data_IF_574942309511
#
_entry.id   IF_574942309511
#
_cell.length_a   1.000
_cell.length_b   1.000
_cell.length_c   1.000
_cell.angle_alpha   90.00
_cell.angle_beta   90.00
_cell.angle_gamma   90.00
#
_symmetry.space_group_name_H-M   'P 1'
#
loop_
_entity.id
_entity.type
_entity.pdbx_description
1 polymer ?
#
# COMPACT_ATOMS: atom_id res chain seq x y z
N UNK A 1 -10.15 32.68 4.05
CA UNK A 1 -9.09 31.64 3.53
C UNK A 1 -8.87 31.03 2.27
N UNK A 2 -8.02 30.94 2.18
CA UNK A 2 -8.09 30.16 0.54
C UNK A 2 -7.88 28.67 0.90
N UNK A 3 -8.94 27.87 0.01
CA UNK A 3 -8.88 26.08 -0.14
C UNK A 3 -7.64 26.23 -1.33
N UNK A 4 -6.68 25.15 -0.90
CA UNK A 4 -5.47 25.10 -1.65
C UNK A 4 -5.92 23.82 -2.86
N UNK A 5 -7.42 23.62 -2.90
CA UNK A 5 -8.39 22.62 -3.95
C UNK A 5 -9.44 23.02 -3.27
N UNK A 6 -9.79 23.26 -4.91
CA UNK A 6 -11.43 23.23 -4.79
C UNK A 6 -12.18 21.64 -4.49
N UNK A 7 -11.76 20.65 -5.07
CA UNK A 7 -12.22 19.32 -4.75
C UNK A 7 -11.15 18.06 -4.25
N UNK A 8 -11.49 17.26 -3.46
CA UNK A 8 -10.40 16.36 -3.22
C UNK A 8 -11.54 14.79 -3.43
N UNK A 9 -10.65 14.24 -3.79
CA UNK A 9 -10.88 12.38 -4.26
C UNK A 9 -10.23 11.63 -3.21
N UNK A 10 -10.72 10.61 -2.25
CA UNK A 10 -10.54 10.02 -1.55
C UNK A 10 -10.63 8.98 -2.19
N UNK A 11 -9.60 7.74 -2.23
CA UNK A 11 -10.11 6.53 -2.76
C UNK A 11 -9.34 5.52 -1.48
N UNK A 12 -10.04 4.90 -1.07
CA UNK A 12 -9.79 3.57 -0.35
C UNK A 12 -9.56 2.30 -0.69
N UNK A 13 -8.03 1.57 -0.75
CA UNK A 13 -8.25 0.21 -1.19
C UNK A 13 -8.60 -0.62 -0.26
N UNK A 14 -9.40 -0.76 -0.04
CA UNK A 14 -9.64 -2.00 1.41
C UNK A 14 -8.92 -2.87 1.45
N UNK A 15 -8.48 -3.19 2.61
CA UNK A 15 -7.48 -4.22 3.36
C UNK A 15 -6.18 -4.42 1.81
N UNK A 16 -5.95 -3.62 1.69
CA UNK A 16 -4.77 -3.28 0.67
C UNK A 16 -3.29 -2.64 1.61
N UNK A 17 -2.66 -3.55 2.52
CA UNK A 17 -1.72 -3.39 3.43
C UNK A 17 -0.38 -3.41 2.11
N UNK A 18 0.74 -2.86 3.41
CA UNK A 18 1.87 -2.76 2.74
C UNK A 18 3.35 -2.92 3.59
N UNK A 19 3.05 -4.26 4.10
CA UNK A 19 3.89 -4.69 5.50
C UNK A 19 3.21 -4.78 6.88
N UNK A 20 3.80 -5.46 7.97
CA UNK A 20 3.09 -5.34 9.38
C UNK A 20 3.58 -4.25 9.93
N UNK A 21 2.33 -3.88 10.98
CA UNK A 21 2.39 -2.99 11.66
C UNK A 21 3.31 -3.47 12.90
N UNK A 22 3.86 -2.58 13.84
CA UNK A 22 4.89 -2.58 14.74
C UNK A 22 3.88 -3.58 16.15
N UNK A 23 3.07 -3.50 16.13
CA UNK A 23 2.04 -4.42 17.06
C UNK A 23 1.74 -5.77 16.51
N UNK A 24 1.88 -5.74 15.66
CA UNK A 24 1.49 -7.53 14.10
C UNK A 24 1.49 -8.46 15.29
N UNK A 25 2.58 -8.80 16.27
CA UNK A 25 2.53 -9.75 17.36
C UNK A 25 1.57 -9.77 18.14
N UNK A 26 1.28 -8.92 18.79
CA UNK A 26 0.12 -8.75 19.59
C UNK A 26 -1.52 -8.85 19.07
N UNK A 27 -1.27 -9.17 17.60
CA UNK A 27 -2.90 -9.71 16.65
C UNK A 27 -2.28 -11.22 16.11
N UNK A 28 -1.27 -11.55 16.34
CA UNK A 28 -1.12 -12.46 15.60
C UNK A 28 -0.67 -12.73 14.44
N UNK A 29 -0.51 -10.93 13.33
CA UNK A 29 -0.43 -10.60 12.56
C UNK A 29 1.51 -10.56 11.88
N UNK A 30 2.47 -11.32 12.80
CA UNK A 30 3.74 -10.73 12.49
C UNK A 30 3.98 -11.77 10.96
N UNK A 31 4.61 -11.12 10.83
CA UNK A 31 5.46 -11.16 9.14
C UNK A 31 4.09 -11.02 7.98
N UNK A 32 3.05 -10.19 7.98
CA UNK A 32 2.07 -9.94 6.88
C UNK A 32 2.53 -8.77 6.13
N UNK A 33 1.97 -9.15 4.96
CA UNK A 33 2.57 -8.21 4.32
C UNK A 33 1.77 -8.30 3.06
N UNK A 34 0.36 -7.59 2.80
CA UNK A 34 -0.53 -8.16 1.80
C UNK A 34 -0.28 -8.56 0.22
N UNK A 35 0.43 -6.84 0.17
CA UNK A 35 0.62 -6.70 -1.28
C UNK A 35 1.67 -7.33 -1.73
N UNK A 36 2.75 -7.62 -1.27
CA UNK A 36 4.12 -8.25 -1.59
C UNK A 36 3.41 -9.63 -1.50
N UNK A 37 2.87 -10.71 -0.87
CA UNK A 37 2.68 -11.90 -1.14
C UNK A 37 1.61 -11.97 -1.80
N UNK A 38 0.72 -10.79 -2.16
CA UNK A 38 -0.27 -10.96 -3.56
C UNK A 38 0.51 -11.25 -5.24
N UNK A 39 1.42 -10.60 -4.76
CA UNK A 39 2.61 -10.54 -6.20
C UNK A 39 3.96 -11.65 -6.45
N UNK A 40 3.78 -11.68 -5.39
CA UNK A 40 5.01 -13.20 -5.34
C UNK A 40 5.07 -13.84 -6.14
N UNK A 41 3.56 -14.37 -6.30
CA UNK A 41 3.44 -15.84 -7.31
C UNK A 41 3.13 -14.80 -8.83
N UNK A 42 2.42 -13.72 -9.33
CA UNK A 42 2.71 -13.08 -10.09
C UNK A 42 3.63 -11.89 -10.90
N UNK A 43 3.61 -12.38 -12.52
CA UNK A 43 4.34 -11.32 -13.38
C UNK A 43 3.94 -10.27 -13.19
N UNK A 44 2.89 -9.70 -12.57
CA UNK A 44 1.79 -8.73 -12.87
C UNK A 44 2.86 -7.38 -12.05
N UNK A 45 3.00 -5.91 -12.87
CA UNK A 45 2.90 -5.11 -12.43
C UNK A 45 2.10 -3.69 -12.12
N UNK A 46 2.61 -2.96 -11.23
CA UNK A 46 1.96 -1.90 -10.65
C UNK A 46 1.74 -0.65 -11.29
N UNK A 47 2.36 -0.49 -12.37
CA UNK A 47 3.49 0.91 -13.11
C UNK A 47 2.43 2.01 -13.08
N UNK A 48 0.94 2.81 -12.81
CA UNK A 48 0.44 3.30 -12.42
C UNK A 48 0.54 3.64 -11.28
N UNK A 49 0.28 2.73 -10.14
CA UNK A 49 0.73 3.33 -8.84
C UNK A 49 2.18 3.55 -8.05
N UNK A 50 2.88 2.72 -8.99
CA UNK A 50 4.45 3.15 -9.10
C UNK A 50 4.81 4.18 -9.60
N UNK A 51 4.69 4.97 -10.71
CA UNK A 51 4.30 6.47 -11.03
C UNK A 51 3.74 7.31 -10.16
N UNK A 52 2.73 6.89 -8.96
CA UNK A 52 2.42 8.01 -8.33
C UNK A 52 3.35 7.48 -7.00
N UNK A 53 3.74 7.18 -6.77
CA UNK A 53 5.45 6.67 -6.05
C UNK A 53 5.16 5.14 -4.73
N UNK A 54 4.69 4.56 -5.03
CA UNK A 54 4.32 3.16 -4.46
C UNK A 54 5.64 2.78 -4.31
N UNK A 55 6.57 2.48 -5.13
CA UNK A 55 7.49 2.03 -5.02
C UNK A 55 9.01 2.76 -4.54
N UNK A 56 8.22 4.12 -3.40
CA UNK A 56 8.80 5.12 -3.03
C UNK A 56 8.82 4.90 -1.54
N UNK A 57 7.54 4.04 -1.20
CA UNK A 57 6.72 3.83 0.09
C UNK A 57 7.56 2.73 0.78
N UNK A 58 7.67 1.49 0.34
CA UNK A 58 8.55 0.14 0.74
C UNK A 58 8.36 -0.42 -0.91
N UNK A 59 9.86 -1.69 -0.72
CA UNK A 59 9.99 -2.52 -1.72
C UNK A 59 9.31 -3.85 -1.88
N UNK A 60 7.85 -3.75 -2.31
CA UNK A 60 7.05 -4.42 -2.33
C UNK A 60 7.20 -5.68 -3.16
N UNK A 61 8.12 -5.45 -4.17
CA UNK A 61 8.49 -6.29 -5.51
C UNK A 61 9.96 -7.38 -5.22
#
# INVERSE_FOLDING_TARGET
MTRPFNRVHLIVMDSVGIGEAPDAADFKDEGSHTLRHTLEGFDQTLPNLEKLGLGNIDNYQ
#
